data_IF_836827852028
#
_entry.id   IF_836827852028
#
_cell.length_a   1.000
_cell.length_b   1.000
_cell.length_c   1.000
_cell.angle_alpha   90.00
_cell.angle_beta   90.00
_cell.angle_gamma   90.00
#
_symmetry.space_group_name_H-M   'P 1'
#
loop_
_entity.id
_entity.type
_entity.pdbx_description
1 polymer ?
#
# COMPACT_ATOMS: atom_id res chain seq x y z
N UNK A 1 -13.69 29.71 -3.23
CA UNK A 1 -12.56 28.62 -2.16
C UNK A 1 -11.71 27.89 -3.40
N UNK A 2 -10.82 28.63 -4.33
CA UNK A 2 -9.84 27.73 -5.23
C UNK A 2 -8.72 26.97 -4.46
N UNK A 3 -8.21 27.66 -3.45
CA UNK A 3 -6.74 27.44 -2.78
C UNK A 3 -6.96 25.96 -1.86
N UNK A 4 -8.41 25.41 -1.37
CA UNK A 4 -8.19 23.96 -0.88
C UNK A 4 -8.23 23.09 -2.25
N UNK A 5 -8.63 23.23 -2.94
CA UNK A 5 -8.92 22.54 -4.21
C UNK A 5 -7.63 22.02 -4.08
N UNK A 6 -6.68 22.60 -4.36
CA UNK A 6 -5.30 22.36 -4.76
C UNK A 6 -4.46 21.50 -3.88
N UNK A 7 -4.64 21.93 -2.98
CA UNK A 7 -4.15 21.17 -1.72
C UNK A 7 -5.08 19.52 -1.73
N UNK A 8 -6.55 19.69 -1.30
CA UNK A 8 -7.12 18.51 -2.30
C UNK A 8 -6.44 17.37 -3.10
N UNK A 9 -6.08 18.25 -4.09
CA UNK A 9 -5.85 17.31 -5.55
C UNK A 9 -4.45 16.87 -4.86
N UNK A 10 -3.24 17.55 -4.56
CA UNK A 10 -1.96 17.62 -4.11
C UNK A 10 -2.12 16.11 -3.33
N UNK A 11 -3.30 16.45 -2.01
CA UNK A 11 -2.98 15.37 -1.67
C UNK A 11 -4.03 13.65 -2.42
N UNK A 12 -5.01 13.79 -3.58
CA UNK A 12 -4.96 12.66 -4.05
C UNK A 12 -4.16 12.17 -5.06
N UNK A 13 -2.90 13.22 -5.39
CA UNK A 13 -2.13 12.65 -6.22
C UNK A 13 -0.99 11.71 -5.20
N UNK A 14 -1.18 12.17 -3.91
CA UNK A 14 -0.01 11.97 -3.35
C UNK A 14 -0.46 10.23 -3.02
N UNK A 15 -1.71 10.04 -2.52
CA UNK A 15 -2.42 9.01 -2.15
C UNK A 15 -1.89 8.00 -3.46
N UNK A 16 -2.33 8.69 -4.72
CA UNK A 16 -2.24 7.60 -5.88
C UNK A 16 -0.78 7.13 -5.98
N UNK A 17 0.00 7.97 -6.02
CA UNK A 17 1.36 7.69 -6.11
C UNK A 17 2.23 6.71 -5.21
N UNK A 18 1.69 6.70 -4.09
CA UNK A 18 1.72 6.06 -2.63
C UNK A 18 1.28 4.01 -3.01
N UNK A 19 -0.23 4.44 -4.03
CA UNK A 19 -0.58 3.22 -4.15
C UNK A 19 -0.15 2.87 -5.36
N UNK A 20 0.56 3.19 -6.17
CA UNK A 20 0.70 2.88 -7.21
C UNK A 20 2.28 2.26 -7.27
N UNK A 21 3.04 3.04 -5.72
CA UNK A 21 4.75 2.34 -5.68
C UNK A 21 4.42 0.76 -4.79
N UNK A 22 3.15 1.04 -3.88
CA UNK A 22 2.83 0.03 -3.12
C UNK A 22 2.60 -1.33 -3.74
N UNK A 23 1.88 -1.44 -4.74
CA UNK A 23 1.21 -2.35 -5.59
C UNK A 23 2.67 -2.66 -7.01
N UNK A 24 3.47 -2.15 -7.42
CA UNK A 24 4.03 -2.09 -8.08
C UNK A 24 5.25 -3.01 -6.72
N UNK A 25 6.04 -2.70 -5.99
CA UNK A 25 6.72 -3.63 -4.75
C UNK A 25 5.92 -4.97 -4.71
N UNK A 26 4.78 -4.81 -4.24
CA UNK A 26 3.96 -6.34 -4.09
C UNK A 26 4.34 -7.06 -5.30
N UNK A 27 3.72 -6.85 -6.78
CA UNK A 27 4.06 -7.49 -7.76
C UNK A 27 5.72 -8.18 -7.99
N UNK A 28 6.72 -7.17 -7.71
CA UNK A 28 7.80 -7.82 -7.86
C UNK A 28 8.31 -8.91 -6.68
N UNK A 29 8.06 -8.82 -5.79
CA UNK A 29 8.18 -9.71 -4.52
C UNK A 29 7.29 -11.29 -4.90
N UNK A 30 5.90 -11.05 -5.60
CA UNK A 30 5.16 -12.01 -6.21
C UNK A 30 5.78 -12.47 -7.46
N UNK A 31 6.64 -12.04 -8.25
CA UNK A 31 7.31 -12.15 -9.24
C UNK A 31 8.81 -12.90 -9.10
N UNK A 32 9.38 -12.45 -7.97
CA UNK A 32 10.92 -13.14 -7.55
C UNK A 32 10.10 -14.31 -6.80
N UNK A 33 8.85 -14.99 -6.11
CA UNK A 33 8.96 -16.08 -5.45
C UNK A 33 8.11 -16.83 -5.95
N UNK A 34 8.06 -16.51 -7.79
CA UNK A 34 7.21 -17.33 -8.43
C UNK A 34 7.62 -18.94 -8.61
N UNK A 35 9.03 -19.32 -8.77
CA UNK A 35 9.73 -20.57 -8.25
C UNK A 35 9.44 -21.18 -7.21
N UNK A 36 9.06 -20.31 -6.28
CA UNK A 36 8.76 -21.07 -4.88
C UNK A 36 6.93 -21.76 -4.65
N UNK A 37 6.37 -20.82 -5.47
CA UNK A 37 5.00 -21.64 -5.74
C UNK A 37 4.40 -22.49 -6.34
N UNK A 38 5.46 -22.52 -7.47
CA UNK A 38 5.82 -23.67 -8.55
C UNK A 38 6.28 -25.03 -7.42
N UNK A 39 6.75 -25.09 -6.78
CA UNK A 39 7.37 -26.13 -5.92
C UNK A 39 6.61 -26.53 -4.83
N UNK A 40 6.20 -25.70 -4.22
CA UNK A 40 4.65 -25.60 -3.01
C UNK A 40 3.60 -26.50 -3.60
N UNK A 41 3.05 -26.13 -5.06
CA UNK A 41 2.25 -26.80 -5.68
C UNK A 41 2.33 -28.42 -5.76
N UNK A 42 3.93 -28.76 -6.26
CA UNK A 42 4.42 -29.71 -6.13
C UNK A 42 4.29 -30.70 -4.82
N UNK A 43 4.36 -30.13 -3.92
CA UNK A 43 3.84 -30.29 -2.87
C UNK A 43 2.72 -30.76 -2.13
N UNK A 44 1.88 -30.07 -3.26
CA UNK A 44 0.02 -30.13 -2.78
C UNK A 44 -0.52 -29.24 -2.32
N UNK A 45 -0.13 -28.21 -2.43
CA UNK A 45 -0.89 -26.76 -2.25
C UNK A 45 -1.96 -26.48 -3.17
N UNK A 46 -2.79 -26.18 -2.98
CA UNK A 46 -4.11 -25.68 -3.69
C UNK A 46 -3.70 -24.36 -4.69
N UNK A 47 -3.91 -23.17 -5.17
CA UNK A 47 -4.46 -22.60 -5.34
C UNK A 47 -4.96 -21.01 -4.70
N UNK A 48 -5.78 -22.00 -4.08
CA UNK A 48 -6.44 -21.03 -3.40
C UNK A 48 -6.13 -20.42 -2.25
N UNK A 49 -5.00 -21.77 -1.53
CA UNK A 49 -4.07 -21.81 -0.22
C UNK A 49 -2.63 -20.69 -0.16
N UNK A 50 -2.59 -20.66 -1.89
CA UNK A 50 -1.66 -19.38 -2.44
C UNK A 50 -2.06 -18.17 -2.52
N UNK A 51 -3.31 -17.94 -2.70
CA UNK A 51 -3.77 -16.95 -3.22
C UNK A 51 -4.29 -16.10 -1.22
N UNK A 52 -4.57 -16.95 -0.55
CA UNK A 52 -4.92 -16.77 0.78
C UNK A 52 -3.79 -16.38 1.78
N UNK A 53 -2.58 -17.00 1.64
CA UNK A 53 -1.18 -16.57 1.90
C UNK A 53 -1.00 -15.46 1.22
N UNK A 54 -0.82 -15.45 -0.09
CA UNK A 54 -0.35 -13.34 -0.48
C UNK A 54 -1.28 -12.53 -0.38
N UNK A 55 -2.48 -13.04 0.01
CA UNK A 55 -3.44 -11.88 0.65
C UNK A 55 -3.53 -11.10 1.85
N UNK A 56 -2.95 -12.50 2.88
CA UNK A 56 -2.20 -12.01 4.21
C UNK A 56 -0.92 -11.34 4.21
N UNK A 57 -0.02 -11.62 3.24
CA UNK A 57 1.57 -11.11 3.39
C UNK A 57 0.76 -9.54 2.55
N UNK A 58 0.27 -9.40 1.78
CA UNK A 58 0.09 -8.38 0.96
C UNK A 58 -0.52 -7.12 2.05
N UNK A 59 -1.86 -7.99 2.71
CA UNK A 59 -2.55 -6.96 4.02
C UNK A 59 -1.75 -6.83 5.24
N UNK A 60 -0.35 -7.11 5.63
CA UNK A 60 0.34 -7.48 6.47
C UNK A 60 1.11 -6.07 6.40
N UNK A 61 1.55 -6.16 4.80
CA UNK A 61 2.65 -5.12 4.62
C UNK A 61 1.88 -3.51 4.46
N UNK A 62 0.99 -3.56 4.03
CA UNK A 62 -0.59 -2.95 3.79
C UNK A 62 -0.78 -2.05 5.06
N UNK A 63 -0.72 -3.35 6.32
CA UNK A 63 -1.50 -2.50 7.52
C UNK A 63 0.00 -1.71 7.94
N UNK A 64 1.46 -2.56 8.25
CA UNK A 64 2.52 -2.07 8.39
C UNK A 64 3.51 -0.83 7.99
N UNK A 65 2.60 -0.54 7.00
CA UNK A 65 3.01 0.64 5.66
C UNK A 65 2.07 2.07 6.48
N UNK A 66 0.54 1.49 7.02
CA UNK A 66 -0.35 2.63 7.46
C UNK A 66 0.30 2.81 8.82
N UNK A 67 0.00 1.79 9.19
CA UNK A 67 0.74 2.64 10.99
C UNK A 67 2.22 3.20 10.67
N UNK A 68 3.31 2.58 10.22
CA UNK A 68 3.93 3.91 9.97
C UNK A 68 4.08 4.89 9.46
N UNK A 69 3.39 5.12 8.35
CA UNK A 69 2.72 6.23 7.96
C UNK A 69 2.23 6.98 8.78
N UNK A 70 1.10 6.51 9.60
CA UNK A 70 0.10 7.53 10.45
C UNK A 70 0.83 7.42 11.88
N UNK A 71 2.27 7.05 12.08
CA UNK A 71 3.11 7.54 12.65
C UNK A 71 4.12 8.50 12.58
N UNK A 72 4.51 8.56 11.16
CA UNK A 72 5.29 9.66 10.91
C UNK A 72 4.63 10.61 10.19
N UNK A 73 3.35 10.73 10.61
CA UNK A 73 2.05 12.00 9.90
C UNK A 73 1.48 12.44 11.15
N UNK A 74 1.46 11.80 11.80
CA UNK A 74 1.33 12.44 13.21
C UNK A 74 2.45 13.03 13.99
N UNK A 75 4.12 12.53 13.66
CA UNK A 75 5.16 13.25 13.97
C UNK A 75 5.26 14.56 13.32
N UNK A 76 4.90 14.92 12.28
CA UNK A 76 5.20 16.09 11.37
C UNK A 76 3.99 16.98 11.58
N UNK A 77 3.03 16.52 12.01
CA UNK A 77 1.84 17.22 12.25
C UNK A 77 2.01 17.80 13.80
N UNK A 78 2.27 17.06 14.78
CA UNK A 78 2.90 17.93 16.04
C UNK A 78 3.73 19.09 16.15
N UNK A 79 5.01 18.64 15.09
CA UNK A 79 6.10 19.46 14.85
C UNK A 79 6.04 20.71 14.38
N UNK A 80 4.69 20.75 13.30
CA UNK A 80 3.80 21.93 12.62
C UNK A 80 3.10 22.41 13.14
N UNK A 81 2.66 22.53 14.42
CA UNK A 81 1.51 22.62 15.18
C UNK A 81 2.07 23.62 16.23
N UNK A 82 3.64 22.36 16.77
CA UNK A 82 3.72 23.22 18.22
C UNK A 82 4.96 24.01 18.54
N UNK A 83 6.02 23.58 17.13
CA UNK A 83 7.31 24.17 16.63
C UNK A 83 6.65 25.59 16.09
N UNK A 84 6.53 24.74 14.90
CA UNK A 84 6.27 25.76 12.87
C UNK A 84 5.08 27.04 13.76
N UNK A 85 3.96 26.89 14.49
CA UNK A 85 2.83 27.78 14.26
C UNK A 85 3.07 28.43 15.51
N UNK A 86 3.55 28.00 16.72
CA UNK A 86 4.37 28.84 17.55
C UNK A 86 4.91 29.70 17.44
N UNK A 87 6.10 29.79 16.78
CA UNK A 87 7.59 30.38 16.61
C UNK A 87 6.65 31.74 15.56
N UNK A 88 5.74 31.29 14.45
CA UNK A 88 5.23 32.22 13.40
C UNK A 88 4.07 33.05 13.75
N UNK A 89 3.15 32.37 14.98
CA UNK A 89 1.96 32.91 15.44
C UNK A 89 1.25 33.15 16.03
N UNK A 90 2.29 32.91 17.17
CA UNK A 90 1.75 33.29 18.61
C UNK A 90 1.23 31.81 19.17
N UNK A 91 0.09 31.45 18.71
CA UNK A 91 -0.76 30.94 19.07
C UNK A 91 -1.13 29.37 18.71
N UNK A 92 -1.50 28.35 19.42
CA UNK A 92 -1.54 27.06 19.19
C UNK A 92 -2.88 26.97 19.31
N UNK A 93 -3.59 25.66 17.72
CA UNK A 93 -4.71 25.26 17.70
C UNK A 93 -4.84 23.79 18.73
N UNK A 94 -6.12 24.19 18.45
CA UNK A 94 -6.42 22.28 18.83
C UNK A 94 -6.25 21.56 17.95
N UNK A 95 -5.55 20.29 18.40
CA UNK A 95 -5.53 19.18 17.27
C UNK A 95 -6.75 18.48 17.52
N UNK A 96 -7.29 18.38 15.68
CA UNK A 96 -8.73 17.35 16.07
C UNK A 96 -8.54 16.21 14.91
N UNK A 97 -7.55 15.24 15.18
CA UNK A 97 -7.69 14.06 14.55
C UNK A 97 -8.77 13.67 13.56
N UNK A 98 -8.76 13.48 12.59
CA UNK A 98 -9.95 12.74 11.82
C UNK A 98 -10.18 11.26 11.58
N UNK A 99 -10.28 10.76 13.20
CA UNK A 99 -10.29 9.02 13.24
C UNK A 99 -10.49 8.41 12.75
N UNK A 100 -12.14 8.92 11.84
CA UNK A 100 -13.21 8.51 10.90
C UNK A 100 -12.49 8.10 9.50
N UNK A 101 -11.60 9.47 9.33
CA UNK A 101 -11.14 9.38 7.73
C UNK A 101 -10.21 8.39 7.57
N UNK A 102 -9.56 8.66 8.58
CA UNK A 102 -8.32 7.42 9.08
C UNK A 102 -8.67 6.29 8.71
N UNK A 103 -9.47 5.92 9.40
CA UNK A 103 -9.99 4.73 9.69
C UNK A 103 -10.15 4.39 8.05
N UNK A 104 -11.13 4.74 7.24
CA UNK A 104 -11.52 4.42 6.29
C UNK A 104 -10.51 4.51 5.20
N UNK A 105 -9.36 5.11 5.10
CA UNK A 105 -8.67 5.70 4.26
C UNK A 105 -7.55 4.47 4.42
N UNK A 106 -7.47 3.89 5.72
CA UNK A 106 -6.35 2.45 6.22
C UNK A 106 -7.25 1.42 5.40
N UNK A 107 -8.65 1.28 5.55
CA UNK A 107 -9.87 0.24 5.20
C UNK A 107 -9.17 0.12 3.73
N UNK A 108 -9.84 1.03 2.90
CA UNK A 108 -8.82 1.47 1.31
C UNK A 108 -7.63 0.85 0.99
N UNK A 109 -6.92 1.40 1.66
CA UNK A 109 -5.10 1.19 1.53
C UNK A 109 -5.09 -0.13 1.70
N UNK A 110 -5.64 -1.13 2.61
CA UNK A 110 -5.56 -2.24 2.76
C UNK A 110 -6.13 -3.64 2.14
N UNK A 111 -7.50 -2.77 1.70
CA UNK A 111 -8.38 -3.86 0.85
C UNK A 111 -7.75 -3.56 -0.84
N UNK A 112 -7.43 -2.81 -0.89
CA UNK A 112 -7.05 -1.96 -2.37
C UNK A 112 -5.57 -3.03 -2.46
N UNK A 113 -4.73 -3.14 -1.67
CA UNK A 113 -3.62 -4.30 -1.33
C UNK A 113 -3.77 -5.66 -1.39
N UNK A 114 -4.50 -6.28 -0.87
CA UNK A 114 -4.79 -7.47 -0.74
C UNK A 114 -5.60 -7.53 -1.77
N UNK A 115 -6.39 -6.68 -3.21
CA UNK A 115 -6.90 -6.77 -4.22
C UNK A 115 -5.67 -6.96 -5.07
N UNK A 116 -4.75 -6.40 -4.99
CA UNK A 116 -3.75 -6.36 -6.34
C UNK A 116 -3.02 -7.28 -6.36
N UNK A 117 -2.60 -7.67 -4.54
CA UNK A 117 -2.02 -9.09 -4.11
C UNK A 117 -2.47 -9.97 -4.92
N UNK A 118 -3.62 -10.31 -4.86
CA UNK A 118 -4.69 -11.15 -5.41
C UNK A 118 -4.48 -11.39 -6.77
N UNK A 119 -4.48 -9.89 -7.78
CA UNK A 119 -4.90 -9.85 -8.71
C UNK A 119 -3.33 -10.12 -9.66
N UNK A 120 -1.89 -10.19 -8.87
CA UNK A 120 -0.54 -10.15 -9.20
C UNK A 120 -0.30 -11.77 -9.11
N UNK A 121 -1.17 -12.55 -7.82
CA UNK A 121 -1.02 -13.71 -7.65
C UNK A 121 -1.68 -14.80 -8.54
N UNK A 122 -2.26 -14.37 -9.86
CA UNK A 122 -3.75 -14.65 -10.59
C UNK A 122 -2.87 -14.58 -11.83
N UNK A 123 -1.60 -13.10 -12.17
CA UNK A 123 -0.93 -13.20 -13.44
C UNK A 123 0.21 -14.24 -13.34
N UNK A 124 0.73 -14.21 -11.91
CA UNK A 124 2.22 -15.16 -12.28
C UNK A 124 1.78 -16.52 -12.42
N UNK A 125 0.39 -16.88 -11.44
CA UNK A 125 0.11 -18.54 -11.94
C UNK A 125 -0.66 -18.65 -13.05
N UNK A 126 -0.83 -17.55 -14.03
CA UNK A 126 -1.33 -17.49 -15.37
C UNK A 126 -1.10 -17.30 -16.67
N UNK A 127 -0.01 -16.60 -16.45
CA UNK A 127 1.13 -15.99 -17.89
C UNK A 127 1.74 -17.24 -17.45
N UNK A 128 0.97 -18.25 -19.01
CA UNK A 128 1.57 -19.07 -18.95
C UNK A 128 3.15 -19.50 -19.63
N UNK A 129 3.79 -20.64 -19.74
CA UNK A 129 4.80 -20.97 -19.91
C UNK A 129 5.55 -20.46 -21.24
N UNK A 130 4.95 -19.56 -21.93
CA UNK A 130 5.15 -18.81 -23.54
C UNK A 130 5.88 -17.40 -23.27
N UNK A 131 5.58 -17.09 -22.13
CA UNK A 131 6.73 -15.73 -22.08
C UNK A 131 8.03 -16.54 -21.48
N UNK A 132 8.33 -17.53 -20.59
CA UNK A 132 9.24 -17.76 -20.18
C UNK A 132 10.37 -18.37 -20.91
N UNK A 133 10.14 -18.61 -22.22
CA UNK A 133 10.67 -18.61 -23.54
C UNK A 133 11.31 -17.34 -24.60
N UNK A 134 10.68 -15.92 -24.10
CA UNK A 134 10.94 -15.17 -25.34
C UNK A 134 11.96 -14.34 -24.49
N UNK A 135 12.67 -14.62 -23.04
CA UNK A 135 13.60 -13.81 -22.42
C UNK A 135 15.27 -14.68 -22.58
N UNK A 136 14.71 -15.72 -23.41
CA UNK A 136 16.09 -16.33 -23.99
C UNK A 136 16.96 -16.62 -25.39
N UNK A 137 16.06 -15.61 -26.28
CA UNK A 137 16.51 -15.00 -27.39
C UNK A 137 17.29 -13.50 -27.42
#
# INVERSE_FOLDING_TARGET
DRSFAVTYAMEAVAMLVGLFGLSSSLGAIVLARRREFGMLRHLGLTRAQIRAMLAAEGGLLALLGALAGLAAGAAISLVLVYVVNRQSFNWSMELHPPYGLLGVLILILVGLAVFTAILSGKEAMGIGPVRAVREDW
#
